data_IF_265342389126
#
_entry.id   IF_265342389126
#
_cell.length_a   1.000
_cell.length_b   1.000
_cell.length_c   1.000
_cell.angle_alpha   90.00
_cell.angle_beta   90.00
_cell.angle_gamma   90.00
#
_symmetry.space_group_name_H-M   'P 1'
#
loop_
_entity.id
_entity.type
_entity.pdbx_description
1 polymer ?
#
# COMPACT_ATOMS: atom_id res chain seq x y z
N UNK A 1 14.43 12.48 14.91
CA UNK A 1 13.97 12.62 16.26
C UNK A 1 13.42 11.93 16.95
N UNK A 2 13.26 12.67 18.48
CA UNK A 2 12.49 11.68 19.11
C UNK A 2 11.37 11.48 19.29
N UNK A 3 10.43 13.02 19.19
CA UNK A 3 9.12 13.31 19.22
C UNK A 3 8.62 14.00 17.92
N UNK A 4 7.76 13.84 17.71
CA UNK A 4 6.60 14.34 16.50
C UNK A 4 5.30 14.23 16.92
N UNK A 5 4.57 14.85 15.78
CA UNK A 5 2.55 14.96 16.06
C UNK A 5 2.33 14.38 14.99
N UNK A 6 1.72 13.78 15.25
CA UNK A 6 0.34 12.81 14.01
C UNK A 6 -0.75 13.92 14.29
N UNK A 7 -1.27 13.54 12.96
CA UNK A 7 -2.91 13.65 12.85
C UNK A 7 -3.33 12.23 12.07
N UNK A 8 -4.46 11.65 12.54
CA UNK A 8 -4.72 10.95 12.42
C UNK A 8 -6.48 11.00 12.38
N UNK A 9 -6.79 10.18 11.07
CA UNK A 9 -8.24 10.19 10.69
C UNK A 9 -8.76 8.93 10.22
N UNK A 10 -9.58 8.31 10.75
CA UNK A 10 -10.25 7.40 10.94
C UNK A 10 -11.78 7.14 11.02
N UNK A 11 -12.04 6.22 9.18
CA UNK A 11 -13.79 5.48 9.18
C UNK A 11 -13.96 4.41 9.58
N UNK A 12 -14.24 3.88 11.16
CA UNK A 12 -15.00 2.53 11.71
C UNK A 12 -16.48 1.72 11.05
N UNK A 13 -16.47 0.74 10.57
CA UNK A 13 -17.68 0.07 10.22
C UNK A 13 -18.40 0.73 9.16
N UNK A 14 -17.57 0.77 8.26
CA UNK A 14 -17.82 1.13 6.28
C UNK A 14 -16.86 -0.17 5.88
N UNK A 15 -17.73 -0.53 5.21
CA UNK A 15 -16.93 -1.53 4.55
C UNK A 15 -16.93 -0.92 2.68
N UNK A 16 -17.63 -0.36 2.15
CA UNK A 16 -17.90 0.02 1.37
C UNK A 16 -16.64 1.19 0.60
N UNK A 17 -16.16 0.59 -0.69
CA UNK A 17 -14.94 1.28 -1.19
C UNK A 17 -15.83 2.83 -1.49
N UNK A 18 -16.72 3.94 -0.86
CA UNK A 18 -16.54 5.13 -0.91
C UNK A 18 -16.06 5.56 0.78
N UNK A 19 -16.11 5.03 1.27
CA UNK A 19 -15.33 5.40 2.60
C UNK A 19 -13.72 5.45 2.45
N UNK A 20 -13.23 4.91 1.53
CA UNK A 20 -11.57 4.94 1.15
C UNK A 20 -11.63 5.78 0.11
N UNK A 21 -12.37 6.28 -0.75
CA UNK A 21 -12.61 7.35 -1.67
C UNK A 21 -12.79 8.98 -0.68
N UNK A 22 -13.70 8.89 0.39
CA UNK A 22 -13.87 9.87 1.16
C UNK A 22 -12.21 10.47 2.02
N UNK A 23 -11.94 9.49 2.35
CA UNK A 23 -10.43 9.36 3.08
C UNK A 23 -9.64 10.50 2.58
N UNK A 24 -9.15 9.54 1.10
CA UNK A 24 -8.36 10.01 0.26
C UNK A 24 -8.88 11.61 -0.46
N UNK A 25 -9.72 11.50 -0.66
CA UNK A 25 -10.08 13.45 -1.08
C UNK A 25 -9.70 13.88 0.18
N UNK A 26 -10.71 14.11 1.43
CA UNK A 26 -9.94 14.55 2.59
C UNK A 26 -8.73 14.79 2.85
N UNK A 27 -7.70 14.14 2.68
CA UNK A 27 -6.26 14.21 2.53
C UNK A 27 -5.99 15.02 1.41
N UNK A 28 -5.99 14.85 0.44
CA UNK A 28 -6.13 15.71 -0.50
C UNK A 28 -6.37 17.23 -0.59
N UNK A 29 -7.49 16.97 0.00
CA UNK A 29 -8.48 18.36 0.16
C UNK A 29 -7.00 19.27 1.32
N UNK A 30 -7.14 18.53 2.16
CA UNK A 30 -5.98 18.76 4.06
C UNK A 30 -4.50 19.60 3.34
N UNK A 31 -3.91 18.39 2.65
CA UNK A 31 -3.05 19.40 1.84
C UNK A 31 -2.90 20.36 1.17
N UNK A 32 -4.03 20.05 0.42
CA UNK A 32 -4.15 21.78 -0.30
C UNK A 32 -4.49 23.02 0.00
N UNK A 33 -5.09 22.88 1.48
CA UNK A 33 -5.48 23.69 2.04
C UNK A 33 -4.30 24.68 3.02
N UNK A 34 -3.32 23.36 3.37
CA UNK A 34 -2.49 23.50 3.92
C UNK A 34 -1.08 24.51 3.12
N UNK A 35 -1.78 24.60 1.23
CA UNK A 35 -0.60 24.54 0.47
C UNK A 35 0.91 24.26 0.19
N UNK A 36 0.44 22.45 0.48
CA UNK A 36 1.44 21.55 0.95
C UNK A 36 1.77 21.30 -0.85
N UNK A 37 2.41 21.80 -1.76
CA UNK A 37 2.70 21.79 -3.03
C UNK A 37 3.47 20.69 -3.61
N UNK A 38 3.07 20.10 -4.82
CA UNK A 38 4.09 18.72 -5.27
C UNK A 38 4.55 17.63 -4.17
N UNK A 39 2.96 17.53 -4.01
CA UNK A 39 2.48 15.93 -3.79
C UNK A 39 1.92 14.96 -4.75
N UNK A 40 1.95 13.95 -4.82
CA UNK A 40 1.67 12.97 -5.62
C UNK A 40 0.71 11.97 -4.83
N UNK A 41 -0.51 11.42 -5.12
CA UNK A 41 -0.63 10.77 -4.17
C UNK A 41 -0.60 9.15 -5.27
N UNK A 42 -0.12 8.47 -4.37
CA UNK A 42 0.29 6.90 -4.99
C UNK A 42 -0.77 6.16 -4.62
N UNK A 43 -1.25 5.00 -4.84
CA UNK A 43 -2.13 4.63 -4.61
C UNK A 43 -1.91 2.47 -5.24
N UNK A 44 -2.16 2.19 -4.22
CA UNK A 44 -1.97 0.24 -4.74
C UNK A 44 -3.47 -0.39 -4.03
N UNK A 45 -4.01 -1.63 -4.63
CA UNK A 45 -4.48 -2.57 -3.74
C UNK A 45 -3.59 -4.14 -2.94
N UNK A 46 -4.42 -4.26 -2.09
CA UNK A 46 -3.38 -5.32 -1.44
C UNK A 46 -4.78 -6.42 -1.49
N UNK A 47 -5.52 -6.24 -2.05
CA UNK A 47 -6.84 -7.19 -2.78
C UNK A 47 -7.37 -7.55 -1.38
N UNK A 48 -8.55 -8.27 -1.73
CA UNK A 48 -8.70 -9.05 -0.26
C UNK A 48 -8.03 -10.17 0.73
N UNK A 49 -9.10 -10.67 1.74
CA UNK A 49 -7.75 -12.05 2.21
C UNK A 49 -7.68 -13.55 1.38
N UNK A 50 -8.45 -13.53 0.43
CA UNK A 50 -8.25 -14.75 -0.50
C UNK A 50 -7.28 -14.30 -1.46
N UNK A 51 -7.38 -12.57 -2.37
CA UNK A 51 -6.10 -12.19 -3.48
C UNK A 51 -4.77 -12.57 -2.69
N UNK A 52 -4.78 -11.60 -1.17
CA UNK A 52 -3.30 -11.56 -0.64
C UNK A 52 -2.63 -13.16 -0.34
N UNK A 53 -3.37 -13.77 0.02
CA UNK A 53 -2.93 -15.37 0.46
C UNK A 53 -2.91 -15.68 -0.82
N UNK A 54 -3.36 -15.76 -1.88
CA UNK A 54 -2.92 -16.57 -3.01
C UNK A 54 -1.53 -15.35 -3.51
N UNK A 55 -2.04 -14.21 -3.53
CA UNK A 55 -0.50 -13.55 -3.84
C UNK A 55 0.68 -13.82 -2.95
N UNK A 56 0.44 -13.68 -1.78
CA UNK A 56 1.71 -14.70 -0.71
C UNK A 56 2.87 -15.24 -1.19
N UNK A 57 1.74 -16.72 -1.48
CA UNK A 57 2.19 -17.63 -1.73
C UNK A 57 3.33 -17.86 -2.99
N UNK A 58 2.75 -16.71 -3.87
CA UNK A 58 3.47 -16.43 -5.39
C UNK A 58 4.58 -15.74 -5.22
N UNK A 59 5.19 -15.16 -4.23
CA UNK A 59 5.99 -14.46 -3.78
C UNK A 59 6.84 -14.86 -2.87
N UNK A 60 6.25 -15.58 -2.01
CA UNK A 60 7.33 -16.65 -1.24
C UNK A 60 8.03 -17.81 -2.24
N UNK A 61 7.22 -18.61 -3.46
CA UNK A 61 7.68 -18.99 -4.31
C UNK A 61 8.59 -18.35 -4.97
N UNK A 62 8.74 -17.40 -5.75
CA UNK A 62 9.67 -16.24 -6.22
C UNK A 62 10.91 -15.86 -5.96
N UNK A 63 10.13 -15.51 -4.38
CA UNK A 63 11.98 -14.99 -3.32
C UNK A 63 12.38 -16.19 -3.12
N UNK A 64 11.60 -17.66 -2.94
CA UNK A 64 12.87 -18.96 -2.51
C UNK A 64 13.81 -19.02 -3.80
N UNK A 65 13.30 -18.90 -4.72
CA UNK A 65 13.74 -19.29 -6.06
C UNK A 65 14.93 -18.53 -6.22
N UNK A 66 15.14 -16.91 -5.83
CA UNK A 66 16.69 -16.36 -5.66
C UNK A 66 17.03 -15.71 -4.35
N UNK A 67 16.62 -16.96 -3.48
CA UNK A 67 17.18 -16.92 -1.67
C UNK A 67 18.77 -16.11 -1.93
N UNK A 68 19.66 -16.90 -2.92
CA UNK A 68 20.69 -17.12 -2.62
C UNK A 68 21.64 -15.43 -3.61
N UNK A 69 20.53 -14.70 -3.82
CA UNK A 69 20.89 -13.50 -4.58
C UNK A 69 20.38 -12.24 -3.73
N UNK A 70 19.44 -12.51 -2.30
CA UNK A 70 18.71 -12.00 -1.81
C UNK A 70 19.87 -11.40 -0.56
N UNK A 71 19.18 -10.17 -0.25
CA UNK A 71 19.99 -9.51 0.94
C UNK A 71 19.83 -10.42 2.03
N UNK A 72 21.02 -10.19 3.54
CA UNK A 72 20.53 -10.75 4.52
C UNK A 72 19.21 -10.35 5.38
N UNK A 73 18.65 -9.03 5.23
CA UNK A 73 17.62 -8.58 5.78
C UNK A 73 16.50 -8.92 4.88
N UNK A 74 16.49 -9.22 3.41
CA UNK A 74 15.51 -9.86 2.75
C UNK A 74 15.27 -10.87 2.99
N UNK A 75 16.20 -11.91 3.07
CA UNK A 75 16.56 -13.52 3.51
C UNK A 75 15.36 -13.51 4.69
N UNK A 76 15.73 -12.82 5.94
CA UNK A 76 15.18 -12.70 6.82
C UNK A 76 13.31 -12.30 6.86
N UNK A 77 13.53 -10.91 6.18
CA UNK A 77 11.50 -10.90 6.04
C UNK A 77 11.51 -11.99 5.00
N UNK A 78 11.32 -12.71 4.23
CA UNK A 78 11.13 -13.97 3.56
C UNK A 78 10.53 -15.09 4.54
N UNK A 79 11.21 -15.32 5.72
CA UNK A 79 10.30 -16.02 6.50
C UNK A 79 9.40 -15.21 7.38
N UNK A 80 9.10 -13.86 7.82
CA UNK A 80 8.65 -13.06 8.74
C UNK A 80 7.03 -12.74 8.01
N UNK A 81 8.24 -11.61 6.71
CA UNK A 81 7.15 -11.20 6.29
C UNK A 81 6.97 -10.85 4.97
N UNK A 82 7.25 -11.89 3.28
CA UNK A 82 7.32 -11.58 2.19
C UNK A 82 7.22 -10.27 1.57
N UNK A 83 6.29 -9.99 1.79
CA UNK A 83 5.70 -8.49 1.00
C UNK A 83 6.29 -7.31 1.21
N UNK A 84 7.51 -7.46 2.75
CA UNK A 84 8.22 -6.42 2.77
C UNK A 84 9.35 -6.27 1.92
N UNK A 85 9.71 -7.30 1.19
CA UNK A 85 10.94 -7.19 0.11
C UNK A 85 10.84 -6.47 -0.88
N UNK A 86 9.33 -6.28 -1.27
CA UNK A 86 9.09 -5.69 -2.47
C UNK A 86 9.73 -3.84 -2.16
N UNK A 87 9.70 -3.85 -0.98
CA UNK A 87 9.79 -2.17 -0.33
C UNK A 87 11.50 -2.09 -0.13
N UNK A 88 12.32 -3.53 -0.46
CA UNK A 88 13.60 -3.01 -0.12
C UNK A 88 14.48 -2.16 -0.52
N UNK A 89 15.28 -1.42 -0.08
CA UNK A 89 15.87 -0.29 -0.74
C UNK A 89 17.28 -0.96 -1.06
N UNK A 90 17.87 -2.37 -0.53
CA UNK A 90 19.20 -2.77 -0.95
C UNK A 90 19.24 -2.83 -2.80
N UNK A 91 20.10 -2.72 -3.51
CA UNK A 91 20.17 -2.53 -4.88
C UNK A 91 20.03 -4.11 -5.23
N UNK A 92 20.70 -5.17 -4.42
CA UNK A 92 20.47 -6.22 -4.16
C UNK A 92 19.07 -7.20 -4.70
N UNK A 93 18.81 -7.02 -4.07
CA UNK A 93 16.97 -7.28 -3.93
C UNK A 93 15.95 -6.27 -5.13
N UNK A 94 16.57 -5.11 -5.64
CA UNK A 94 15.84 -4.86 -6.68
C UNK A 94 15.23 -5.15 -7.96
N UNK A 95 16.34 -5.81 -8.66
CA UNK A 95 15.71 -6.53 -9.69
C UNK A 95 14.77 -7.81 -9.61
N UNK A 96 15.34 -8.04 -8.55
CA UNK A 96 14.30 -9.71 -8.04
C UNK A 96 12.65 -9.19 -7.87
N UNK A 97 12.82 -8.04 -6.57
CA UNK A 97 11.40 -7.35 -6.68
C UNK A 97 10.74 -6.98 -7.79
N UNK A 98 11.63 -6.05 -8.53
CA UNK A 98 10.99 -5.65 -9.64
C UNK A 98 10.73 -6.83 -11.04
N UNK A 99 10.69 -7.98 -11.07
CA UNK A 99 10.63 -9.19 -11.50
C UNK A 99 9.72 -10.08 -10.93
N UNK A 100 9.41 -9.76 -9.99
CA UNK A 100 8.47 -10.43 -8.88
C UNK A 100 6.96 -10.47 -9.34
N UNK A 101 5.78 -11.28 -9.25
CA UNK A 101 4.40 -11.43 -9.41
C UNK A 101 3.60 -10.05 -8.75
N UNK A 102 2.93 -9.96 -9.74
CA UNK A 102 1.82 -8.09 -9.61
C UNK A 102 0.89 -9.03 -8.83
N UNK A 103 0.17 -8.34 -8.00
CA UNK A 103 -1.29 -8.60 -7.18
C UNK A 103 -2.04 -8.56 -8.29
N UNK A 104 -2.32 -7.87 -9.25
CA UNK A 104 -3.39 -7.94 -9.85
C UNK A 104 -3.64 -9.52 -11.13
N UNK A 105 -2.66 -10.20 -11.05
CA UNK A 105 -3.18 -11.48 -11.14
C UNK A 105 -3.69 -12.55 -10.41
N UNK A 106 -3.68 -12.13 -9.03
CA UNK A 106 -4.33 -12.74 -8.06
C UNK A 106 -5.74 -12.06 -7.56
N UNK A 107 -6.22 -11.20 -7.53
CA UNK A 107 -7.56 -10.44 -7.13
C UNK A 107 -8.69 -11.23 -7.79
N UNK A 108 -8.94 -11.49 -6.61
CA UNK A 108 -10.73 -11.62 -7.00
C UNK A 108 -10.95 -10.99 -8.06
N UNK A 109 -12.40 -11.43 -8.17
CA UNK A 109 -13.24 -10.26 -8.98
C UNK A 109 -14.05 -9.15 -7.34
N UNK A 110 -14.58 -9.34 -7.03
CA UNK A 110 -14.66 -8.88 -6.05
C UNK A 110 -13.63 -7.67 -5.52
N UNK A 111 -12.32 -8.25 -5.35
CA UNK A 111 -11.54 -7.12 -5.10
C UNK A 111 -10.84 -6.30 -6.17
N UNK A 112 -11.29 -6.89 -7.18
CA UNK A 112 -10.96 -6.06 -8.76
C UNK A 112 -11.57 -5.07 -8.36
N UNK A 113 -13.39 -5.00 -8.38
CA UNK A 113 -14.61 -4.52 -8.53
C UNK A 113 -14.21 -3.35 -7.27
N UNK A 114 -14.12 -3.63 -6.29
CA UNK A 114 -13.70 -3.03 -4.79
C UNK A 114 -12.62 -2.02 -5.38
N UNK A 115 -11.53 -2.24 -6.13
CA UNK A 115 -10.05 -1.08 -6.43
C UNK A 115 -10.56 -0.31 -7.74
N UNK A 116 -11.46 -0.94 -9.01
CA UNK A 116 -12.16 0.04 -9.58
C UNK A 116 -13.34 1.07 -9.44
N UNK A 117 -13.62 0.74 -8.27
CA UNK A 117 -14.82 1.86 -7.51
C UNK A 117 -14.15 2.64 -6.83
N UNK A 118 -12.98 2.60 -6.30
CA UNK A 118 -12.12 3.58 -5.82
C UNK A 118 -11.44 4.55 -6.35
N UNK A 119 -11.01 4.17 -7.54
CA UNK A 119 -10.28 4.85 -8.59
C UNK A 119 -11.33 5.44 -9.00
N UNK A 120 -12.27 4.68 -9.79
CA UNK A 120 -13.21 5.92 -10.01
C UNK A 120 -14.10 6.99 -9.43
N UNK A 121 -14.12 6.46 -8.19
CA UNK A 121 -14.92 7.70 -7.47
C UNK A 121 -13.13 8.99 -6.91
N UNK A 122 -12.84 8.40 -7.20
CA UNK A 122 -11.35 9.25 -7.16
C UNK A 122 -11.21 10.44 -8.30
N UNK A 123 -11.20 9.60 -9.44
CA UNK A 123 -11.56 10.56 -10.92
C UNK A 123 -12.66 11.21 -10.68
N UNK A 124 -13.99 10.82 -10.31
CA UNK A 124 -15.10 11.61 -9.78
C UNK A 124 -14.90 12.94 -8.95
N UNK A 125 -14.15 12.18 -7.92
CA UNK A 125 -13.75 13.71 -7.13
C UNK A 125 -12.79 15.01 -7.79
N UNK A 126 -12.01 14.30 -9.17
CA UNK A 126 -10.68 15.17 -9.71
C UNK A 126 -9.33 15.03 -8.50
N UNK A 127 -9.17 14.04 -7.88
CA UNK A 127 -8.20 13.85 -7.47
C UNK A 127 -7.15 12.87 -8.58
N UNK A 128 -6.09 13.61 -8.59
CA UNK A 128 -5.17 12.76 -9.36
C UNK A 128 -4.50 11.65 -8.56
N UNK A 129 -4.39 10.76 -8.89
CA UNK A 129 -3.13 9.91 -8.72
C UNK A 129 -2.56 8.89 -9.35
N UNK A 130 -1.65 8.24 -8.80
CA UNK A 130 -0.55 7.29 -9.81
C UNK A 130 -0.82 5.74 -8.79
N UNK A 131 -0.17 4.65 -9.83
CA UNK A 131 -0.41 3.56 -9.68
C UNK A 131 1.22 3.27 -8.87
N UNK A 132 1.26 2.50 -7.93
CA UNK A 132 2.25 1.72 -7.48
C UNK A 132 2.31 0.52 -7.07
N UNK A 133 2.38 -0.20 -8.26
CA UNK A 133 2.15 -1.82 -7.36
C UNK A 133 2.96 -2.06 -6.52
N UNK A 134 4.25 -1.15 -6.42
CA UNK A 134 4.59 -2.13 -5.12
C UNK A 134 4.69 -1.48 -3.64
N UNK A 135 3.74 -0.34 -3.86
CA UNK A 135 3.48 -0.26 -2.72
C UNK A 135 2.70 -0.99 -1.52
N UNK A 136 3.28 -1.77 -0.28
CA UNK A 136 2.81 -2.36 0.31
C UNK A 136 3.07 -1.88 1.63
N UNK A 137 2.24 -1.87 2.82
CA UNK A 137 2.19 -1.27 3.90
C UNK A 137 2.95 -2.19 5.08
N UNK A 138 3.61 -1.77 6.28
CA UNK A 138 4.52 -2.86 7.34
C UNK A 138 3.61 -3.62 7.07
N UNK A 139 2.72 -3.58 7.95
CA UNK A 139 1.41 -4.24 8.45
C UNK A 139 0.89 -5.34 8.18
N UNK A 140 0.50 -6.58 8.05
CA UNK A 140 -0.09 -7.95 7.70
C UNK A 140 -1.39 -7.32 7.66
N UNK A 141 -2.32 -6.59 8.84
CA UNK A 141 -3.82 -6.16 8.70
C UNK A 141 -3.76 -5.48 7.60
N UNK A 142 -3.46 -4.53 6.86
CA UNK A 142 -4.08 -4.16 5.31
C UNK A 142 -4.57 -4.59 4.43
N UNK A 143 -5.85 -4.80 3.73
CA UNK A 143 -6.90 -5.05 2.65
C UNK A 143 -6.74 -4.18 2.01
N UNK A 144 -7.10 -4.34 0.54
CA UNK A 144 -7.65 -3.35 -0.47
C UNK A 144 -6.83 -2.06 -0.55
N UNK A 145 -7.11 -1.21 -0.17
CA UNK A 145 -6.73 0.03 -0.27
C UNK A 145 -5.32 0.45 0.68
N UNK A 146 -4.08 0.42 -0.50
CA UNK A 146 -2.87 1.32 0.51
C UNK A 146 -2.42 2.52 -0.55
N UNK A 147 -2.25 3.23 0.35
CA UNK A 147 -1.56 5.01 -0.30
C UNK A 147 -1.21 5.72 0.33
N UNK A 148 -0.22 6.31 -0.32
CA UNK A 148 0.65 7.40 0.05
C UNK A 148 0.56 8.70 -0.55
N UNK A 149 0.81 10.01 0.05
CA UNK A 149 0.70 11.42 -0.34
C UNK A 149 2.33 11.49 -0.79
N UNK A 150 2.93 11.42 -1.44
CA UNK A 150 4.46 11.34 -1.80
C UNK A 150 5.03 12.89 -2.17
N UNK A 151 6.12 13.64 -1.77
CA UNK A 151 6.66 14.26 -2.65
C UNK A 151 8.34 14.30 -2.23
N UNK A 152 8.60 15.07 -3.52
CA UNK A 152 10.31 15.05 -3.78
C UNK A 152 11.36 15.98 -2.93
N UNK A 153 10.25 16.87 -2.44
CA UNK A 153 10.60 18.21 -1.32
C UNK A 153 11.36 17.97 -0.01
N UNK A 154 11.19 16.82 0.11
CA UNK A 154 11.76 16.13 1.69
C UNK A 154 12.56 15.28 1.96
N UNK A 155 13.15 15.11 0.43
CA UNK A 155 14.46 14.13 0.70
C UNK A 155 14.22 12.65 0.46
N UNK A 156 14.43 11.89 1.71
CA UNK A 156 14.45 10.18 1.88
C UNK A 156 13.34 9.90 2.10
N UNK A 157 12.45 11.13 3.07
CA UNK A 157 10.89 11.02 3.98
C UNK A 157 9.94 11.62 3.16
N UNK A 158 9.69 11.00 1.45
CA UNK A 158 8.95 11.86 0.99
C UNK A 158 7.64 11.73 1.03
N UNK A 159 6.92 10.89 2.15
CA UNK A 159 5.69 10.66 2.76
C UNK A 159 5.10 11.72 3.56
N UNK A 160 3.92 12.24 3.01
CA UNK A 160 3.66 13.46 4.00
C UNK A 160 2.00 12.52 4.84
N UNK A 161 1.31 12.15 3.97
CA UNK A 161 0.66 11.23 4.58
C UNK A 161 0.16 10.00 3.89
N UNK A 162 0.53 9.04 4.87
CA UNK A 162 -0.37 7.79 4.25
C UNK A 162 -0.98 6.64 4.96
N UNK A 163 -1.80 5.39 4.51
CA UNK A 163 -2.40 5.19 5.23
C UNK A 163 -3.00 3.94 4.20
N UNK A 164 -3.99 2.90 4.78
CA UNK A 164 -4.65 2.13 3.92
C UNK A 164 -6.00 1.32 4.83
N UNK A 165 -6.33 1.03 4.43
CA UNK A 165 -7.69 -0.12 4.74
C UNK A 165 -7.13 -1.33 5.34
N UNK A 166 -7.92 -1.45 6.83
CA UNK A 166 -7.47 -2.19 7.87
C UNK A 166 -8.42 -3.54 8.48
N UNK A 167 -9.53 -3.67 7.63
CA UNK A 167 -10.71 -4.50 8.27
C UNK A 167 -10.27 -5.71 8.87
N UNK A 168 -9.12 -6.83 8.67
CA UNK A 168 -8.67 -7.61 9.50
C UNK A 168 -8.03 -7.09 11.13
N UNK A 169 -7.94 -6.03 11.21
CA UNK A 169 -7.04 -5.36 12.72
C UNK A 169 -8.38 -5.41 13.63
N UNK A 170 -9.64 -4.93 13.13
CA UNK A 170 -10.78 -4.77 14.27
C UNK A 170 -11.42 -6.08 14.42
N UNK A 171 -11.22 -7.07 13.94
CA UNK A 171 -12.06 -8.41 13.69
C UNK A 171 -10.88 -9.40 14.43
N UNK A 172 -9.35 -8.95 14.26
CA UNK A 172 -8.53 -9.69 15.51
C UNK A 172 -8.31 -9.23 16.45
N UNK A 173 -9.28 -7.64 17.23
CA UNK A 173 -9.20 -7.51 18.66
C UNK A 173 -10.72 -7.92 19.37
N UNK A 174 -11.80 -8.56 18.40
CA UNK A 174 -12.91 -8.60 19.13
C UNK A 174 -13.99 -8.09 18.82
#
# INVERSE_FOLDING_TARGET
YRQFHQLDAEIIGAGEPGADVELLVMGDQLLRELKIEGVTLTLNTLGDAASRDAWRAALIAHFEAHKGDLSEDSVERLAKNPLRILDSKDPRDRPIADSAPDIDAYLTDEARVFFEKVTAGLDAAGVAWERNARLVRGLDYYRHTAFEFVTDRLGAQGTVLGGGRYDGLIENLG
#
